data_IF_396492578737
#
_entry.id   IF_396492578737
#
_cell.length_a   1.000
_cell.length_b   1.000
_cell.length_c   1.000
_cell.angle_alpha   90.00
_cell.angle_beta   90.00
_cell.angle_gamma   90.00
#
_symmetry.space_group_name_H-M   'P 1'
#
loop_
_entity.id
_entity.type
_entity.pdbx_description
1 polymer ?
#
# COMPACT_ATOMS: atom_id res chain seq x y z
N UNK A 1 17.09 2.57 -16.34
CA UNK A 1 18.18 3.42 -15.23
C UNK A 1 16.87 4.84 -14.75
N UNK A 2 15.57 4.97 -15.05
CA UNK A 2 14.80 5.89 -14.51
C UNK A 2 14.41 5.23 -13.30
N UNK A 3 14.08 4.09 -13.33
CA UNK A 3 13.82 3.52 -11.71
C UNK A 3 14.74 3.62 -10.82
N UNK A 4 15.63 3.42 -11.36
CA UNK A 4 16.92 3.05 -9.85
C UNK A 4 17.14 4.96 -9.83
N UNK A 5 16.48 6.19 -10.49
CA UNK A 5 16.89 7.23 -9.85
C UNK A 5 15.31 7.59 -9.08
N UNK A 6 14.39 6.87 -9.37
CA UNK A 6 13.58 6.96 -8.21
C UNK A 6 13.47 6.50 -7.02
N UNK A 7 14.11 5.14 -7.07
CA UNK A 7 14.24 4.78 -6.41
C UNK A 7 15.75 5.49 -5.10
N UNK A 8 16.59 5.80 -5.71
CA UNK A 8 17.52 7.22 -5.04
C UNK A 8 16.60 8.48 -4.61
N UNK A 9 15.70 9.21 -5.59
CA UNK A 9 15.43 10.55 -5.07
C UNK A 9 14.05 10.56 -4.41
N UNK A 10 13.35 9.31 -3.86
CA UNK A 10 12.19 8.93 -3.09
C UNK A 10 12.33 8.83 -1.78
N UNK A 11 13.73 8.75 -1.19
CA UNK A 11 13.99 8.48 0.05
C UNK A 11 13.54 9.41 0.61
N UNK A 12 12.25 9.01 1.73
CA UNK A 12 11.93 9.79 2.44
C UNK A 12 11.02 11.15 1.83
N UNK A 13 10.45 10.83 1.15
CA UNK A 13 9.20 11.66 0.00
C UNK A 13 8.05 11.32 0.84
N UNK A 14 7.62 10.34 0.86
CA UNK A 14 6.42 9.98 1.02
C UNK A 14 6.14 9.49 2.85
N UNK A 15 4.59 10.40 2.83
CA UNK A 15 3.90 10.25 4.15
C UNK A 15 3.33 8.72 3.99
N UNK A 16 3.21 8.17 5.37
CA UNK A 16 2.67 7.13 5.58
C UNK A 16 1.36 7.28 4.88
N UNK A 17 0.78 7.80 4.59
CA UNK A 17 -1.05 7.44 3.99
C UNK A 17 -0.54 7.58 2.23
N UNK A 18 0.53 8.85 1.98
CA UNK A 18 0.71 8.36 0.42
C UNK A 18 1.06 7.55 0.14
N UNK A 19 2.12 6.57 0.89
CA UNK A 19 2.81 5.09 0.52
C UNK A 19 2.60 4.28 0.11
N UNK A 20 1.46 4.10 1.22
CA UNK A 20 0.30 2.73 0.72
C UNK A 20 -0.77 2.79 -0.71
N UNK A 21 -1.08 4.13 -0.80
CA UNK A 21 -1.35 4.65 -2.04
C UNK A 21 -1.02 4.17 -3.26
N UNK A 22 0.72 4.87 -3.39
CA UNK A 22 1.15 5.09 -4.53
C UNK A 22 1.71 2.90 -4.61
N UNK A 23 1.96 2.22 -3.75
CA UNK A 23 2.38 1.54 -3.43
C UNK A 23 1.91 0.21 -3.88
N UNK A 24 0.44 0.61 -4.05
CA UNK A 24 -0.73 -0.47 -4.73
C UNK A 24 -0.97 -0.02 -6.06
N UNK A 25 -0.64 1.45 -6.09
CA UNK A 25 -0.96 2.14 -7.97
C UNK A 25 0.32 1.45 -8.64
N UNK A 26 1.22 1.82 -7.69
CA UNK A 26 2.79 1.32 -8.14
C UNK A 26 2.71 -0.43 -8.96
N UNK A 27 2.44 -1.43 -8.22
CA UNK A 27 2.11 -2.27 -8.64
C UNK A 27 1.53 -2.61 -10.09
N UNK A 28 -0.02 -1.80 -9.92
CA UNK A 28 -1.11 -2.02 -11.29
C UNK A 28 -0.32 -1.26 -12.21
N UNK A 29 0.35 -0.34 -12.20
CA UNK A 29 1.24 0.29 -13.51
C UNK A 29 1.96 -0.43 -13.87
N UNK A 30 2.88 -0.89 -13.39
CA UNK A 30 3.85 -2.37 -13.79
C UNK A 30 3.37 -3.98 -14.46
N UNK A 31 2.50 -4.01 -13.68
CA UNK A 31 1.16 -4.63 -14.89
C UNK A 31 1.21 -4.40 -15.98
N UNK A 32 -0.17 -3.01 -15.74
CA UNK A 32 -0.36 -2.45 -17.30
C UNK A 32 0.58 -2.46 -18.15
N UNK A 33 2.19 -2.28 -18.11
CA UNK A 33 2.95 -2.07 -18.68
C UNK A 33 3.48 -2.92 -18.95
N UNK A 34 3.79 -4.30 -18.42
CA UNK A 34 4.17 -5.41 -19.07
C UNK A 34 3.17 -6.07 -19.74
N UNK A 35 1.72 -5.64 -19.46
CA UNK A 35 1.03 -6.62 -20.18
C UNK A 35 0.47 -5.33 -21.93
N UNK A 36 0.86 -4.44 -21.82
CA UNK A 36 1.19 -3.37 -22.83
C UNK A 36 2.43 -4.08 -23.88
N UNK A 37 3.00 -4.22 -23.47
CA UNK A 37 4.47 -4.46 -23.78
C UNK A 37 3.87 -5.83 -24.86
N UNK A 38 3.45 -7.00 -23.94
CA UNK A 38 3.39 -8.31 -24.63
C UNK A 38 2.30 -8.48 -25.51
N UNK A 39 1.15 -7.33 -25.46
CA UNK A 39 0.28 -6.95 -26.13
C UNK A 39 0.71 -6.94 -28.09
N UNK A 40 1.85 -5.81 -28.03
CA UNK A 40 3.12 -5.98 -29.23
C UNK A 40 3.86 -7.15 -29.49
N UNK A 41 4.54 -7.22 -28.90
CA UNK A 41 5.09 -8.78 -29.06
C UNK A 41 5.03 -9.44 -27.61
N UNK A 42 4.56 -10.59 -27.41
CA UNK A 42 4.69 -11.40 -26.50
C UNK A 42 5.72 -12.18 -26.10
N UNK A 43 6.87 -12.02 -26.73
CA UNK A 43 8.20 -12.58 -26.41
C UNK A 43 8.70 -11.37 -25.11
N UNK A 44 8.28 -10.12 -25.17
CA UNK A 44 8.34 -8.68 -24.17
C UNK A 44 7.84 -9.76 -22.52
N UNK A 45 6.63 -9.97 -22.65
CA UNK A 45 6.37 -10.90 -21.51
C UNK A 45 7.23 -11.51 -20.41
N UNK A 46 8.22 -12.29 -20.94
CA UNK A 46 9.55 -12.59 -20.83
C UNK A 46 9.98 -11.33 -19.91
N UNK A 47 10.73 -10.60 -20.28
CA UNK A 47 11.54 -9.75 -19.31
C UNK A 47 10.95 -8.77 -18.51
N UNK A 48 9.69 -8.31 -18.58
CA UNK A 48 8.79 -7.75 -17.89
C UNK A 48 8.16 -8.63 -16.58
N UNK A 49 8.17 -9.99 -16.63
CA UNK A 49 7.69 -10.85 -15.56
C UNK A 49 9.16 -11.12 -14.75
N UNK A 50 10.69 -10.73 -15.27
CA UNK A 50 11.74 -10.69 -14.85
C UNK A 50 11.66 -9.59 -13.52
N UNK A 51 11.50 -8.39 -14.57
CA UNK A 51 11.71 -7.26 -13.98
C UNK A 51 11.18 -7.20 -12.39
N UNK A 52 9.75 -7.63 -12.80
CA UNK A 52 8.96 -7.62 -11.50
C UNK A 52 9.00 -8.78 -10.37
N UNK A 53 9.48 -10.09 -11.04
CA UNK A 53 9.91 -10.24 -9.51
C UNK A 53 11.40 -10.31 -9.34
N UNK A 54 12.33 -9.28 -9.50
CA UNK A 54 13.22 -8.82 -9.27
C UNK A 54 12.96 -7.62 -8.08
N UNK A 55 12.07 -6.74 -8.99
CA UNK A 55 11.43 -5.32 -7.87
C UNK A 55 10.42 -6.01 -6.88
N UNK A 56 9.90 -7.81 -6.43
CA UNK A 56 9.08 -7.79 -5.68
C UNK A 56 9.85 -8.64 -4.89
N UNK A 57 11.39 -9.02 -4.86
CA UNK A 57 12.35 -9.52 -4.02
C UNK A 57 12.70 -8.31 -3.20
N UNK A 58 12.90 -7.34 -4.12
CA UNK A 58 13.60 -6.05 -3.27
C UNK A 58 12.98 -5.90 -2.65
N UNK A 59 10.89 -5.31 -2.70
CA UNK A 59 10.28 -4.85 -2.08
C UNK A 59 10.47 -5.80 -0.56
N UNK A 60 10.76 -7.01 -0.90
CA UNK A 60 10.31 -7.66 0.47
C UNK A 60 11.49 -7.71 1.66
N UNK A 61 12.94 -7.16 0.82
CA UNK A 61 14.09 -6.85 1.47
C UNK A 61 14.00 -5.50 2.23
N UNK A 62 13.46 -4.41 1.37
CA UNK A 62 13.36 -3.14 1.61
C UNK A 62 12.01 -2.76 1.66
N UNK A 63 10.77 -3.06 2.13
CA UNK A 63 9.97 -2.33 1.78
C UNK A 63 9.22 -0.73 2.65
N UNK A 64 10.03 -0.31 2.68
CA UNK A 64 10.05 1.08 3.52
C UNK A 64 11.13 2.51 3.07
N UNK A 65 11.74 1.95 1.94
CA UNK A 65 13.04 2.67 0.94
C UNK A 65 11.91 4.01 0.99
N UNK A 66 11.01 4.08 0.89
CA UNK A 66 10.31 5.63 0.15
C UNK A 66 10.10 6.26 1.43
N UNK A 67 9.65 5.50 2.59
CA UNK A 67 8.87 6.12 3.87
C UNK A 67 9.81 7.54 4.24
N UNK A 68 8.86 8.55 4.78
CA UNK A 68 9.56 9.57 5.35
C UNK A 68 8.93 9.46 6.63
N UNK A 69 9.45 8.67 7.25
CA UNK A 69 9.63 7.95 8.54
C UNK A 69 10.75 8.13 9.97
N UNK A 70 10.60 8.35 11.19
CA UNK A 70 11.51 8.50 11.97
C UNK A 70 11.01 7.27 13.14
N UNK A 71 11.95 7.15 13.86
CA UNK A 71 11.37 5.54 15.26
C UNK A 71 10.73 7.00 15.59
N UNK A 72 9.26 6.17 16.80
CA UNK A 72 8.95 6.71 17.53
C UNK A 72 9.76 7.50 18.13
N UNK A 73 9.24 8.02 19.63
CA UNK A 73 9.32 8.52 20.82
C UNK A 73 8.98 8.15 21.64
N UNK A 74 9.17 8.45 23.00
CA UNK A 74 8.87 7.94 24.32
C UNK A 74 7.33 7.77 24.46
N UNK A 75 6.68 6.86 24.73
CA UNK A 75 5.74 6.67 25.37
C UNK A 75 5.01 5.85 23.86
N UNK A 76 4.69 6.49 22.72
CA UNK A 76 4.72 5.51 21.42
C UNK A 76 5.14 4.49 21.54
N UNK A 77 6.41 4.31 21.62
CA UNK A 77 7.42 3.45 21.44
C UNK A 77 7.35 2.25 22.46
N UNK A 78 7.02 2.42 23.96
CA UNK A 78 6.78 1.56 24.80
C UNK A 78 5.66 0.74 24.48
N UNK A 79 4.33 1.80 24.33
CA UNK A 79 2.96 0.80 23.85
C UNK A 79 2.94 -0.04 22.87
N UNK A 80 4.53 0.10 21.64
CA UNK A 80 4.62 -0.79 20.63
C UNK A 80 5.55 -1.84 20.72
N UNK A 81 6.75 -1.28 21.70
CA UNK A 81 7.26 -1.98 22.11
C UNK A 81 6.64 -3.97 22.73
N UNK A 82 5.39 -3.59 23.37
CA UNK A 82 4.72 -5.07 24.17
C UNK A 82 4.14 -5.59 23.05
N UNK A 83 3.85 -5.35 21.84
CA UNK A 83 3.59 -6.16 20.64
C UNK A 83 4.73 -6.62 20.18
N UNK A 84 6.33 -6.60 19.64
CA UNK A 84 7.22 -7.03 19.55
C UNK A 84 7.51 -6.49 18.23
N UNK A 85 7.11 -5.25 17.87
CA UNK A 85 7.06 -4.38 16.96
C UNK A 85 7.81 -3.06 16.83
N UNK A 86 8.41 -3.15 15.41
CA UNK A 86 9.61 -1.65 15.80
C UNK A 86 8.41 -0.66 15.23
N UNK A 87 8.59 0.90 15.42
CA UNK A 87 7.86 1.90 15.57
C UNK A 87 8.26 3.17 14.55
N UNK A 88 7.68 2.67 13.77
CA UNK A 88 7.63 4.53 12.54
C UNK A 88 6.70 5.38 13.04
N UNK A 89 7.08 6.77 12.63
CA UNK A 89 5.97 7.66 12.57
C UNK A 89 6.35 8.80 12.04
N UNK A 90 5.46 9.42 11.11
CA UNK A 90 6.22 11.04 10.78
C UNK A 90 4.90 11.93 11.27
N UNK A 91 5.17 13.45 10.80
CA UNK A 91 4.40 14.37 11.35
C UNK A 91 3.08 14.80 10.97
N UNK A 92 2.98 14.49 9.83
CA UNK A 92 1.24 14.91 9.07
C UNK A 92 0.52 13.89 8.63
N UNK A 93 0.75 12.40 8.83
CA UNK A 93 -0.41 11.24 8.55
C UNK A 93 -0.91 11.08 9.82
N UNK A 94 -2.36 10.68 9.28
CA UNK A 94 -3.25 10.22 10.42
C UNK A 94 -3.22 8.62 10.78
N UNK A 95 -2.60 8.13 9.22
CA UNK A 95 -2.95 6.47 8.97
C UNK A 95 -2.10 5.53 10.30
N UNK A 96 -2.63 4.64 10.67
CA UNK A 96 -1.82 3.82 11.21
C UNK A 96 -1.75 2.55 10.61
N UNK A 97 -0.56 1.51 10.17
CA UNK A 97 -0.69 0.62 9.96
C UNK A 97 0.14 -0.84 10.05
N UNK A 98 0.53 -1.99 9.98
CA UNK A 98 1.78 -2.58 9.85
C UNK A 98 2.39 -3.29 8.67
N UNK A 99 3.27 -3.17 8.76
CA UNK A 99 3.91 -3.56 7.61
C UNK A 99 5.50 -4.30 8.07
N UNK A 100 5.58 -5.89 7.77
CA UNK A 100 6.75 -6.72 7.80
C UNK A 100 7.66 -6.03 9.00
N UNK A 101 6.57 -6.84 10.17
CA UNK A 101 7.34 -6.35 11.65
C UNK A 101 7.62 -4.86 11.99
N UNK A 102 7.28 -4.03 11.05
CA UNK A 102 6.84 -2.40 11.48
C UNK A 102 5.23 -2.17 12.10
N UNK A 103 5.15 -1.39 12.95
CA UNK A 103 4.15 -0.50 13.02
C UNK A 103 3.99 0.85 12.39
N UNK A 104 3.78 1.77 11.59
CA UNK A 104 3.64 2.93 10.98
C UNK A 104 2.43 3.34 11.91
N UNK A 105 2.80 4.71 12.57
CA UNK A 105 2.15 5.48 13.13
C UNK A 105 2.29 6.86 12.82
N UNK A 106 1.14 7.68 12.48
CA UNK A 106 0.85 8.97 11.60
C UNK A 106 1.21 9.86 12.91
N UNK A 107 2.00 10.99 12.28
CA UNK A 107 2.09 11.63 13.49
C UNK A 107 0.80 12.66 14.23
N UNK A 108 -0.25 12.86 13.16
CA UNK A 108 -1.20 13.39 13.73
C UNK A 108 -2.48 12.28 14.39
N UNK A 109 -2.26 11.02 14.47
CA UNK A 109 -2.94 10.22 15.56
C UNK A 109 -3.20 10.92 16.74
N UNK A 110 -2.36 11.13 17.49
CA UNK A 110 -3.08 12.28 18.83
C UNK A 110 -4.28 13.02 18.41
N UNK A 111 -4.77 13.30 17.49
CA UNK A 111 -5.95 14.02 17.87
C UNK A 111 -7.43 13.53 18.00
N UNK A 112 -6.75 12.14 17.49
CA UNK A 112 -7.79 11.20 18.10
C UNK A 112 -7.89 10.68 19.48
N UNK A 113 -9.41 11.05 19.89
CA UNK A 113 -9.26 10.68 21.56
C UNK A 113 -9.24 9.02 21.76
N UNK A 114 -9.55 8.51 21.05
CA UNK A 114 -9.04 6.94 21.29
C UNK A 114 -7.82 6.35 20.62
N UNK A 115 -6.82 6.88 20.73
CA UNK A 115 -5.74 6.54 19.29
C UNK A 115 -4.76 5.11 19.66
N UNK A 116 -4.83 5.45 21.34
CA UNK A 116 -3.95 3.99 21.54
C UNK A 116 -4.66 3.01 21.39
N UNK A 117 -6.04 2.82 21.96
CA UNK A 117 -7.00 1.77 20.99
C UNK A 117 -7.05 0.80 19.78
N UNK A 118 -6.63 2.26 18.67
CA UNK A 118 -6.54 1.83 17.52
C UNK A 118 -4.93 1.22 17.38
N UNK A 119 -3.94 1.88 17.89
CA UNK A 119 -2.72 1.24 17.99
C UNK A 119 -2.42 -0.32 18.21
N UNK A 120 -3.27 -0.27 18.96
CA UNK A 120 -3.53 -1.40 19.94
C UNK A 120 -4.18 -2.81 18.92
N UNK A 121 -5.49 -2.54 18.30
CA UNK A 121 -5.75 -2.81 17.54
C UNK A 121 -5.52 -3.30 16.10
N UNK A 122 -4.56 -2.72 15.66
CA UNK A 122 -3.72 -2.48 14.60
C UNK A 122 -2.22 -3.46 14.84
N UNK A 123 -1.78 -2.90 16.24
CA UNK A 123 -0.67 -4.11 16.55
C UNK A 123 -1.45 -5.82 16.44
N UNK A 124 -2.43 -6.00 17.02
CA UNK A 124 -2.83 -7.14 17.47
C UNK A 124 -3.58 -7.91 15.96
N UNK A 125 -4.07 -7.50 14.98
CA UNK A 125 -4.06 -7.35 13.41
C UNK A 125 -3.28 -8.96 13.26
N UNK A 126 -3.59 -9.45 11.99
CA UNK A 126 -2.73 -10.33 11.82
C UNK A 126 -1.72 -10.18 10.45
N UNK A 127 -0.93 -10.10 10.24
CA UNK A 127 0.39 -9.30 9.62
C UNK A 127 -0.07 -10.53 7.93
N UNK A 128 0.27 -9.68 6.93
CA UNK A 128 -0.40 -10.19 5.90
C UNK A 128 0.48 -11.38 5.47
N UNK A 129 -0.10 -12.64 5.33
CA UNK A 129 0.27 -13.87 5.23
C UNK A 129 1.05 -14.28 4.09
N UNK A 130 2.50 -14.46 3.96
CA UNK A 130 3.29 -14.60 2.96
C UNK A 130 2.23 -15.28 1.33
N UNK A 131 1.22 -16.07 1.91
CA UNK A 131 0.41 -16.55 0.31
C UNK A 131 -0.74 -15.52 -0.24
N UNK A 132 -1.19 -14.33 0.81
CA UNK A 132 -2.26 -13.32 0.28
C UNK A 132 -1.23 -11.84 -0.20
N UNK A 133 0.22 -12.08 -0.05
CA UNK A 133 0.93 -11.42 -0.71
C UNK A 133 1.19 -11.90 -2.23
N UNK A 134 1.06 -13.35 -2.19
CA UNK A 134 1.69 -13.71 -3.40
C UNK A 134 0.07 -13.62 -4.43
N UNK A 135 -0.84 -13.94 -4.13
CA UNK A 135 -2.32 -14.08 -4.39
C UNK A 135 -2.39 -12.22 -4.82
N UNK A 136 -2.27 -11.57 -4.19
CA UNK A 136 -2.70 -9.89 -4.67
C UNK A 136 -1.31 -9.48 -5.82
N UNK A 137 -0.08 -10.06 -5.65
CA UNK A 137 0.67 -9.96 -6.85
C UNK A 137 0.55 -10.78 -7.97
N UNK A 138 -0.32 -11.92 -8.08
CA UNK A 138 -1.18 -12.39 -10.08
C UNK A 138 -2.17 -11.63 -9.72
N UNK A 139 -2.78 -11.36 -9.25
CA UNK A 139 -4.15 -10.37 -9.72
C UNK A 139 -3.16 -8.93 -10.61
N UNK A 140 -2.43 -8.60 -10.02
CA UNK A 140 -1.60 -7.35 -10.34
C UNK A 140 -1.08 -7.91 -11.71
N UNK A 141 -0.84 -8.94 -12.23
CA UNK A 141 -0.13 -9.55 -13.66
C UNK A 141 -1.56 -10.13 -14.27
N UNK A 142 -2.44 -9.70 -14.27
CA UNK A 142 -3.60 -10.40 -15.30
C UNK A 142 -3.54 -9.49 -16.75
N UNK A 143 -3.08 -8.47 -16.30
CA UNK A 143 -2.80 -7.45 -17.51
C UNK A 143 -2.13 -8.29 -18.85
N UNK A 144 -1.08 -9.03 -18.02
CA UNK A 144 -0.17 -9.90 -19.24
C UNK A 144 -0.59 -10.58 -19.65
N UNK A 145 -1.55 -11.83 -19.73
CA UNK A 145 -2.42 -12.87 -20.34
C UNK A 145 -3.30 -11.92 -21.04
N UNK A 146 -3.71 -10.87 -20.46
CA UNK A 146 -5.12 -10.18 -21.20
C UNK A 146 -4.01 -9.31 -22.51
N UNK A 147 -3.08 -8.78 -22.45
CA UNK A 147 -2.23 -8.05 -23.48
C UNK A 147 -1.85 -9.33 -24.26
N UNK A 148 -1.34 -10.11 -23.91
CA UNK A 148 -1.32 -11.48 -25.19
C UNK A 148 -2.44 -11.95 -25.90
N UNK A 149 -3.63 -12.13 -25.19
CA UNK A 149 -4.62 -12.52 -25.86
C UNK A 149 -5.08 -11.63 -27.22
N UNK A 150 -5.15 -10.35 -26.59
CA UNK A 150 -5.82 -9.12 -27.18
C UNK A 150 -5.10 -8.75 -28.48
N UNK A 151 -3.65 -9.04 -28.37
CA UNK A 151 -2.75 -8.25 -29.34
C UNK A 151 -2.87 -6.90 -29.23
N UNK A 152 -1.96 -6.22 -30.71
CA UNK A 152 -2.15 -4.86 -30.67
C UNK A 152 -3.48 -3.80 -31.04
N UNK A 153 -3.37 -3.06 -30.70
CA UNK A 153 -4.08 -1.69 -30.63
C UNK A 153 -4.49 -1.03 -29.45
N UNK A 154 -5.52 0.27 -29.77
CA UNK A 154 -5.80 1.35 -28.67
C UNK A 154 -6.82 0.30 -28.14
N UNK A 155 -7.73 -0.21 -28.45
CA UNK A 155 -8.68 -0.62 -28.18
C UNK A 155 -7.91 -1.61 -27.20
N UNK A 156 -7.02 -2.40 -27.40
CA UNK A 156 -6.16 -3.64 -26.14
C UNK A 156 -5.97 -2.60 -25.50
N UNK A 157 -5.25 -1.34 -25.50
CA UNK A 157 -4.26 -0.57 -24.44
C UNK A 157 -5.78 0.11 -23.68
N UNK A 158 -6.86 0.05 -23.85
CA UNK A 158 -7.75 0.85 -23.24
C UNK A 158 -8.89 -0.42 -22.53
N UNK A 159 -8.51 -1.42 -22.76
CA UNK A 159 -9.37 -2.57 -22.49
C UNK A 159 -8.33 -3.03 -21.06
N UNK A 160 -6.81 -2.75 -21.37
CA UNK A 160 -5.66 -3.34 -20.42
C UNK A 160 -6.03 -2.52 -19.39
N UNK A 161 -5.85 -0.47 -19.54
CA UNK A 161 -5.80 0.22 -18.72
C UNK A 161 -7.40 0.34 -18.06
N UNK A 162 -8.44 -0.60 -18.21
CA UNK A 162 -9.84 -0.69 -17.57
C UNK A 162 -9.35 -1.70 -16.63
N UNK A 163 -9.04 -2.92 -17.07
CA UNK A 163 -8.31 -4.13 -16.28
C UNK A 163 -7.53 -3.41 -15.09
N UNK A 164 -6.26 -2.79 -15.02
CA UNK A 164 -5.50 -2.22 -14.27
C UNK A 164 -6.16 -1.25 -13.28
N UNK A 165 -7.02 -0.79 -13.81
CA UNK A 165 -7.80 0.03 -12.95
C UNK A 165 -8.34 -0.73 -11.72
N UNK A 166 -9.02 -1.41 -12.33
CA UNK A 166 -10.14 -2.96 -11.92
C UNK A 166 -9.45 -3.60 -10.52
N UNK A 167 -8.12 -4.12 -11.09
CA UNK A 167 -6.89 -4.48 -10.33
C UNK A 167 -6.36 -3.71 -9.03
N UNK A 168 -6.58 -2.33 -9.42
CA UNK A 168 -6.24 -1.42 -7.89
C UNK A 168 -7.22 -1.43 -7.12
N UNK A 169 -8.27 -1.42 -7.80
CA UNK A 169 -9.50 -1.14 -7.00
C UNK A 169 -9.79 -1.87 -6.32
N UNK A 170 -9.94 -3.72 -7.05
CA UNK A 170 -9.94 -4.51 -6.23
C UNK A 170 -9.01 -5.15 -5.12
N UNK A 171 -7.69 -5.08 -5.29
CA UNK A 171 -6.64 -5.39 -4.47
C UNK A 171 -6.92 -4.10 -3.07
N UNK A 172 -7.56 -3.27 -3.26
CA UNK A 172 -7.53 -2.31 -2.35
C UNK A 172 -8.69 -2.88 -1.43
N UNK A 173 -9.72 -3.17 -2.05
CA UNK A 173 -11.34 -3.48 -1.38
C UNK A 173 -10.79 -4.98 -0.88
N UNK A 174 -10.03 -5.95 -1.45
CA UNK A 174 -9.80 -7.26 -0.88
C UNK A 174 -9.26 -7.05 0.38
N UNK A 175 -8.23 -5.93 0.26
CA UNK A 175 -7.24 -6.06 1.29
C UNK A 175 -7.56 -4.94 2.25
N UNK A 176 -8.44 -3.99 2.37
CA UNK A 176 -9.56 -3.36 3.78
C UNK A 176 -10.29 -5.02 4.27
N UNK A 177 -11.16 -5.21 3.10
CA UNK A 177 -12.02 -6.26 3.82
C UNK A 177 -11.58 -7.56 4.42
N UNK A 178 -10.24 -7.88 3.93
CA UNK A 178 -9.41 -9.12 4.81
C UNK A 178 -8.79 -8.74 6.01
N UNK A 179 -8.33 -7.63 5.86
CA UNK A 179 -7.93 -6.44 7.49
C UNK A 179 -8.78 -6.94 8.40
N UNK A 180 -10.60 -6.45 8.25
CA UNK A 180 -11.71 -6.13 8.85
C UNK A 180 -11.95 -7.14 9.25
N UNK A 181 -11.98 -8.63 8.22
CA UNK A 181 -12.29 -9.67 8.70
C UNK A 181 -11.38 -10.24 10.06
N UNK A 182 -10.40 -9.95 10.21
CA UNK A 182 -9.14 -10.75 11.07
C UNK A 182 -9.26 -9.39 12.24
N UNK A 183 -9.45 -8.45 12.54
CA UNK A 183 -9.77 -7.77 13.80
C UNK A 183 -10.55 -8.25 14.62
N UNK A 184 -10.15 -8.25 15.98
CA UNK A 184 -11.37 -8.35 17.23
C UNK A 184 -12.56 -7.62 17.07
N UNK A 185 -13.53 -8.61 17.66
CA UNK A 185 -14.66 -7.37 17.33
C UNK A 185 -14.68 -6.17 18.41
N UNK A 186 -13.92 -6.20 19.54
CA UNK A 186 -13.96 -5.18 20.53
C UNK A 186 -12.86 -4.08 19.60
N UNK A 187 -12.41 -4.24 18.75
CA UNK A 187 -11.75 -3.24 17.79
C UNK A 187 -12.29 -2.72 16.62
N UNK A 188 -13.68 -3.17 16.35
CA UNK A 188 -14.25 -3.14 15.12
C UNK A 188 -15.00 -1.58 15.77
N UNK A 189 -15.65 -1.21 16.67
CA UNK A 189 -16.26 0.11 17.15
C UNK A 189 -15.58 1.24 17.08
N UNK A 190 -13.97 0.96 17.56
CA UNK A 190 -12.61 1.98 17.70
C UNK A 190 -12.70 2.18 16.36
N UNK A 191 -12.52 1.30 14.92
CA UNK A 191 -12.21 1.36 13.96
C UNK A 191 -13.17 1.90 13.00
N UNK A 192 -14.47 1.95 13.39
CA UNK A 192 -15.47 2.57 12.69
C UNK A 192 -15.64 4.20 12.82
N UNK A 193 -15.44 4.40 14.62
CA UNK A 193 -14.80 5.62 15.00
C UNK A 193 -13.88 6.23 14.02
N UNK A 194 -12.89 5.65 14.29
CA UNK A 194 -11.63 6.04 13.37
C UNK A 194 -12.21 6.39 11.99
N UNK A 195 -12.48 5.35 11.38
CA UNK A 195 -13.13 5.96 9.88
C UNK A 195 -13.42 6.92 9.78
N UNK A 196 -15.02 7.65 10.62
CA UNK A 196 -15.27 9.09 10.11
C UNK A 196 -14.64 9.85 10.48
N UNK A 197 -13.74 9.62 11.90
CA UNK A 197 -12.61 10.80 11.67
C UNK A 197 -11.71 10.78 10.71
N UNK A 198 -10.98 9.85 10.46
CA UNK A 198 -10.02 10.10 9.13
C UNK A 198 -10.64 10.64 7.97
N UNK A 199 -11.84 10.00 7.93
CA UNK A 199 -13.03 10.77 6.34
C UNK A 199 -13.09 12.20 6.50
N UNK A 200 -13.52 13.03 7.94
CA UNK A 200 -13.81 14.54 8.32
C UNK A 200 -12.74 15.40 8.27
N UNK A 201 -11.12 14.72 8.94
CA UNK A 201 -9.67 15.40 9.24
C UNK A 201 -9.68 15.51 7.66
N UNK A 202 -9.39 14.51 6.59
CA UNK A 202 -8.93 14.77 4.99
C UNK A 202 -9.95 15.81 4.76
N UNK A 203 -11.39 16.09 4.75
CA UNK A 203 -12.41 16.13 4.07
C UNK A 203 -11.52 18.19 4.69
N UNK A 204 -11.39 18.07 5.97
CA UNK A 204 -10.96 19.23 6.25
C UNK A 204 -9.79 20.04 5.87
N UNK A 205 -8.58 19.13 5.73
CA UNK A 205 -7.78 19.36 5.44
C UNK A 205 -7.44 19.57 4.07
N UNK A 206 -8.47 18.97 3.21
CA UNK A 206 -8.68 19.25 1.75
C UNK A 206 -9.11 20.16 1.25
N UNK A 207 -10.21 21.03 2.05
CA UNK A 207 -10.64 22.28 2.40
C UNK A 207 -9.80 23.38 2.84
N UNK A 208 -8.73 23.23 3.94
CA UNK A 208 -7.86 24.33 3.68
C UNK A 208 -6.86 24.63 2.96
N UNK A 209 -6.53 23.62 1.75
CA UNK A 209 -5.61 23.50 0.81
C UNK A 209 -6.00 24.21 -0.27
N UNK A 210 -7.22 24.55 -0.43
CA UNK A 210 -8.54 25.24 -1.76
C UNK A 210 -8.80 26.68 -1.54
N UNK A 211 -8.30 27.06 -0.05
CA UNK A 211 -8.96 28.44 0.64
C UNK A 211 -7.63 29.26 0.55
#
# INVERSE_FOLDING_TARGET
MVLVCVHLRARGTFEIDEFIGFSTFFWAMVGFGIGLSASGWSLLAIPGLILWGILMWISRRNPLVGLRATPCTDGLSELVSESGLRCLTDEESLGVYRINGYLLVGGKIGNFPRWREIVRCIAMAPEQRTVQGVIIGLIYLLPVPAGIILGDGIVTALALLILAVLDYLTVAFLSVRVFQRALPEDCREVMDEYKKFFKESKKREGKRVIA
#
